data_IF_241034405165
#
_entry.id   IF_241034405165
#
_cell.length_a   1.000
_cell.length_b   1.000
_cell.length_c   1.000
_cell.angle_alpha   90.00
_cell.angle_beta   90.00
_cell.angle_gamma   90.00
#
_symmetry.space_group_name_H-M   'P 1'
#
loop_
_entity.id
_entity.type
_entity.pdbx_description
1 polymer ?
#
# COMPACT_ATOMS: atom_id res chain seq x y z
N UNK A 1 -51.73 -42.04 13.16
CA UNK A 1 -52.11 -41.04 14.30
C UNK A 1 -51.60 -41.31 15.38
N UNK A 2 -50.46 -40.69 16.49
CA UNK A 2 -49.48 -41.00 17.07
C UNK A 2 -49.63 -42.19 18.12
N UNK A 3 -48.57 -43.02 18.86
CA UNK A 3 -47.98 -44.31 20.06
C UNK A 3 -46.88 -43.17 20.87
N UNK A 4 -47.08 -42.39 21.78
CA UNK A 4 -46.89 -42.39 23.19
C UNK A 4 -45.73 -43.33 23.07
N UNK A 5 -44.48 -43.00 24.51
CA UNK A 5 -44.81 -41.49 25.75
C UNK A 5 -43.22 -41.41 26.48
N UNK A 6 -43.46 -40.56 27.34
CA UNK A 6 -42.06 -39.77 27.40
C UNK A 6 -41.56 -40.54 28.79
N UNK A 7 -40.43 -40.27 29.07
CA UNK A 7 -39.44 -40.59 30.56
C UNK A 7 -38.85 -39.62 31.31
N UNK A 8 -38.80 -39.33 31.88
CA UNK A 8 -37.68 -38.90 33.10
C UNK A 8 -37.34 -39.52 34.15
N UNK A 9 -37.05 -40.17 35.28
CA UNK A 9 -35.69 -38.72 36.23
C UNK A 9 -34.50 -39.36 36.48
N UNK A 10 -33.24 -39.03 36.21
CA UNK A 10 -32.73 -39.44 37.61
C UNK A 10 -30.82 -39.20 37.17
N UNK A 11 -29.22 -38.89 37.66
CA UNK A 11 -28.38 -38.47 37.82
C UNK A 11 -27.03 -39.58 38.15
N UNK A 12 -25.83 -39.41 37.51
CA UNK A 12 -24.82 -39.95 38.49
C UNK A 12 -23.95 -39.55 37.46
N UNK A 13 -22.84 -38.56 38.08
CA UNK A 13 -21.48 -38.24 38.49
C UNK A 13 -20.29 -38.52 37.36
N UNK A 14 -19.35 -37.73 37.83
CA UNK A 14 -17.72 -37.90 37.68
C UNK A 14 -17.25 -37.48 36.71
N UNK A 15 -16.92 -36.12 36.20
CA UNK A 15 -15.67 -35.54 35.81
C UNK A 15 -14.43 -36.60 35.07
N UNK A 16 -14.38 -36.56 34.01
CA UNK A 16 -12.68 -36.90 33.86
C UNK A 16 -12.25 -35.74 32.37
N UNK A 17 -11.51 -34.82 33.27
CA UNK A 17 -10.68 -33.80 32.20
C UNK A 17 -9.46 -34.86 31.69
N UNK A 18 -9.53 -34.60 29.80
CA UNK A 18 -8.81 -35.39 29.09
C UNK A 18 -7.67 -34.11 29.19
N UNK A 19 -6.55 -34.70 30.04
CA UNK A 19 -4.98 -34.05 29.68
C UNK A 19 -3.91 -34.17 28.95
N UNK A 20 -3.43 -33.54 27.98
CA UNK A 20 -2.60 -33.52 26.94
C UNK A 20 -1.28 -33.50 27.67
N UNK A 21 -0.46 -34.57 27.28
CA UNK A 21 1.07 -34.12 27.56
C UNK A 21 1.72 -32.99 26.99
N UNK A 22 2.46 -32.18 27.85
CA UNK A 22 3.12 -31.26 26.76
C UNK A 22 4.36 -32.36 26.13
N UNK A 23 4.27 -31.27 24.79
CA UNK A 23 5.46 -31.87 23.73
C UNK A 23 6.75 -31.15 24.33
N UNK A 24 7.79 -31.84 24.22
CA UNK A 24 9.29 -31.95 24.36
C UNK A 24 9.90 -30.92 23.85
N UNK A 25 11.04 -29.93 23.84
CA UNK A 25 11.50 -28.52 23.50
C UNK A 25 12.46 -29.29 22.09
N UNK A 26 12.30 -28.99 21.08
CA UNK A 26 13.01 -29.22 19.86
C UNK A 26 14.15 -28.26 19.90
N UNK A 27 15.74 -28.27 20.11
CA UNK A 27 16.46 -27.78 20.31
C UNK A 27 17.05 -27.38 18.44
N UNK A 28 17.15 -25.97 18.58
CA UNK A 28 17.64 -25.19 16.78
C UNK A 28 18.65 -24.86 17.32
N UNK A 29 19.59 -25.03 16.32
CA UNK A 29 21.03 -24.68 16.85
C UNK A 29 21.08 -22.70 16.84
N UNK A 30 21.66 -22.28 17.72
CA UNK A 30 21.85 -21.03 17.27
C UNK A 30 23.18 -20.57 15.71
N UNK A 31 22.28 -19.54 15.03
CA UNK A 31 22.77 -19.65 14.27
C UNK A 31 23.82 -18.01 14.35
N UNK A 32 24.83 -17.70 15.44
CA UNK A 32 25.09 -16.06 15.51
C UNK A 32 25.90 -15.23 14.30
N UNK A 33 25.27 -15.06 13.85
CA UNK A 33 25.35 -13.68 12.39
C UNK A 33 26.29 -12.85 12.81
N UNK A 34 27.21 -12.40 12.58
CA UNK A 34 28.31 -11.25 13.09
C UNK A 34 27.88 -9.48 13.03
N UNK A 35 27.42 -9.45 14.23
CA UNK A 35 27.09 -7.48 13.76
C UNK A 35 28.20 -6.86 13.39
N UNK A 36 28.27 -6.79 11.87
CA UNK A 36 28.82 -5.79 10.94
C UNK A 36 28.02 -4.78 11.69
N UNK A 37 28.66 -3.44 12.15
CA UNK A 37 28.19 -2.39 12.07
C UNK A 37 28.33 -1.45 10.78
N UNK A 38 27.70 -1.08 10.17
CA UNK A 38 28.21 -0.33 8.76
C UNK A 38 28.47 0.84 9.33
N UNK A 39 30.21 1.45 9.40
CA UNK A 39 30.64 2.38 9.66
C UNK A 39 30.27 3.47 8.35
N UNK A 40 28.96 4.30 8.64
CA UNK A 40 29.25 5.56 7.50
C UNK A 40 30.89 6.67 7.32
N UNK A 41 31.75 6.14 6.62
CA UNK A 41 32.50 7.17 6.69
C UNK A 41 32.08 8.80 5.56
N UNK A 42 32.51 9.92 7.01
CA UNK A 42 32.25 10.99 6.42
C UNK A 42 33.18 11.28 4.70
N UNK A 43 33.04 11.88 4.05
CA UNK A 43 33.72 12.31 3.11
C UNK A 43 34.17 14.08 3.21
N UNK A 44 35.64 13.88 3.18
CA UNK A 44 36.01 14.62 3.55
C UNK A 44 36.61 15.67 2.51
N UNK A 45 35.70 16.59 1.80
CA UNK A 45 36.44 17.46 0.62
C UNK A 45 37.50 18.63 1.61
N UNK A 46 38.60 18.84 0.80
CA UNK A 46 39.84 18.73 0.43
C UNK A 46 39.83 20.42 -0.39
N UNK A 47 39.92 21.22 0.60
CA UNK A 47 39.89 22.53 0.03
C UNK A 47 41.38 23.09 -0.86
N UNK A 48 41.00 23.29 -2.04
CA UNK A 48 42.38 24.18 -2.67
C UNK A 48 41.97 25.09 -3.29
N UNK A 49 41.97 26.20 -2.70
CA UNK A 49 41.47 27.49 -3.69
C UNK A 49 43.18 27.91 -4.57
N UNK A 50 42.84 28.38 -5.79
CA UNK A 50 44.19 28.70 -6.43
C UNK A 50 43.27 30.37 -7.10
N UNK A 51 44.04 30.58 -6.67
CA UNK A 51 43.94 32.45 -6.79
C UNK A 51 44.66 32.87 -8.42
N UNK A 52 44.03 33.65 -9.46
CA UNK A 52 45.28 34.40 -10.54
C UNK A 52 43.63 35.43 -10.86
N UNK A 53 44.50 36.60 -11.55
CA UNK A 53 44.25 37.58 -11.84
C UNK A 53 43.81 38.23 -13.39
N UNK A 54 42.27 39.09 -13.44
CA UNK A 54 42.63 40.26 -14.70
C UNK A 54 42.98 40.30 -15.94
N UNK A 55 42.03 40.28 -16.41
CA UNK A 55 41.78 40.89 -17.80
C UNK A 55 40.46 41.50 -18.26
N UNK A 56 40.20 42.79 -18.68
CA UNK A 56 38.62 43.04 -19.00
C UNK A 56 38.63 43.15 -20.68
N UNK A 57 37.69 43.31 -20.91
CA UNK A 57 36.76 43.07 -22.48
C UNK A 57 35.26 43.26 -22.83
N UNK A 58 34.80 44.35 -23.09
CA UNK A 58 33.58 44.87 -23.40
C UNK A 58 32.97 44.10 -24.31
N UNK A 59 32.11 43.26 -23.97
CA UNK A 59 30.80 43.65 -25.16
C UNK A 59 29.00 42.99 -24.55
N UNK A 60 28.51 44.07 -24.90
CA UNK A 60 27.21 44.21 -24.61
C UNK A 60 26.25 42.96 -24.83
N UNK A 61 25.75 41.64 -23.88
CA UNK A 61 25.08 40.77 -24.14
C UNK A 61 23.63 40.90 -23.49
N UNK A 62 22.62 40.43 -23.71
CA UNK A 62 21.53 40.39 -23.35
C UNK A 62 21.32 39.20 -22.54
N UNK A 63 21.24 39.28 -21.26
CA UNK A 63 21.11 38.18 -19.83
C UNK A 63 19.81 37.66 -20.01
N UNK A 64 19.64 36.13 -20.43
CA UNK A 64 18.49 35.55 -20.26
C UNK A 64 18.38 35.79 -18.77
N UNK A 65 17.11 35.97 -17.95
CA UNK A 65 16.52 35.99 -16.71
C UNK A 65 16.66 34.58 -16.30
N UNK A 66 17.91 33.44 -15.77
CA UNK A 66 18.24 32.72 -14.86
C UNK A 66 17.60 33.34 -13.73
N UNK A 67 16.42 32.49 -13.15
CA UNK A 67 16.38 32.42 -11.78
C UNK A 67 17.14 31.49 -11.40
N UNK A 68 18.35 31.86 -10.61
CA UNK A 68 19.39 30.79 -9.94
C UNK A 68 18.33 30.67 -8.48
N UNK A 69 17.75 29.60 -8.21
CA UNK A 69 17.64 29.76 -6.31
C UNK A 69 18.64 29.45 -6.28
N UNK A 70 19.03 30.50 -5.04
CA UNK A 70 20.49 30.13 -4.24
C UNK A 70 19.46 28.99 -3.41
N UNK A 71 19.44 27.50 -3.66
CA UNK A 71 19.53 26.67 -2.51
C UNK A 71 20.40 27.19 -1.42
N UNK A 72 20.45 27.71 -0.42
CA UNK A 72 20.94 27.79 0.77
C UNK A 72 21.29 26.36 1.33
N UNK A 73 22.74 26.20 1.70
CA UNK A 73 23.72 25.19 1.76
C UNK A 73 23.36 23.96 2.51
N UNK A 74 22.10 23.68 3.40
CA UNK A 74 21.75 23.05 3.75
C UNK A 74 21.37 21.97 2.58
N UNK A 75 22.16 20.41 3.06
CA UNK A 75 22.07 19.41 2.25
C UNK A 75 20.30 18.99 3.01
N UNK A 76 19.49 18.31 2.33
CA UNK A 76 18.07 17.95 2.08
C UNK A 76 17.80 16.73 3.23
N UNK A 77 16.96 17.43 4.06
CA UNK A 77 17.21 16.03 5.31
C UNK A 77 16.88 15.07 5.16
N UNK A 78 17.69 14.11 5.55
CA UNK A 78 17.58 12.59 5.29
C UNK A 78 16.24 11.97 5.51
N UNK A 79 15.36 12.09 4.69
CA UNK A 79 14.31 11.19 4.75
C UNK A 79 13.88 9.71 5.20
N UNK A 80 13.15 8.69 5.35
CA UNK A 80 12.97 7.53 5.55
C UNK A 80 11.61 7.07 5.35
N UNK A 81 11.67 6.01 4.34
CA UNK A 81 10.24 5.50 3.06
C UNK A 81 10.00 3.99 3.89
N UNK A 82 8.90 3.85 3.88
CA UNK A 82 8.31 2.14 3.38
C UNK A 82 7.67 2.10 2.74
N UNK A 83 7.79 1.52 1.69
CA UNK A 83 6.97 1.05 0.53
C UNK A 83 6.51 -0.28 0.51
N UNK A 84 5.24 -0.95 0.41
CA UNK A 84 4.66 -1.93 1.12
C UNK A 84 4.81 -2.92 0.24
N UNK A 85 4.93 -4.33 -0.33
CA UNK A 85 4.73 -5.35 -0.92
C UNK A 85 5.31 -4.99 -2.57
N UNK A 86 6.74 -4.32 -2.36
CA UNK A 86 7.93 -3.48 -3.17
C UNK A 86 8.73 -4.78 -4.16
N UNK A 87 8.68 -6.31 -3.98
CA UNK A 87 9.72 -6.72 -4.44
C UNK A 87 9.16 -6.87 -6.51
N UNK A 88 7.88 -6.40 -7.05
CA UNK A 88 7.68 -6.33 -7.65
C UNK A 88 6.60 -5.13 -8.51
N UNK A 89 6.23 -4.78 -9.50
CA UNK A 89 5.24 -3.95 -10.19
C UNK A 89 5.66 -2.49 -9.46
N UNK A 90 4.28 -1.96 -9.20
CA UNK A 90 4.50 -0.35 -8.99
C UNK A 90 4.78 0.08 -7.26
N UNK A 91 5.22 -1.08 -6.56
CA UNK A 91 5.80 -0.68 -5.68
C UNK A 91 7.63 -0.80 -5.73
N UNK A 92 8.09 -1.54 -6.50
CA UNK A 92 9.47 -1.94 -6.77
C UNK A 92 9.81 -0.87 -7.43
N UNK A 93 9.15 -0.24 -8.69
CA UNK A 93 9.23 1.06 -9.41
C UNK A 93 9.19 2.40 -8.53
N UNK A 94 8.27 2.53 -7.12
CA UNK A 94 8.09 3.30 -6.60
C UNK A 94 9.46 3.69 -5.86
N UNK A 95 9.48 2.36 -4.92
CA UNK A 95 11.17 2.15 -4.08
C UNK A 95 12.33 2.76 -5.29
N UNK A 96 12.18 2.72 -6.62
CA UNK A 96 13.49 2.81 -7.46
C UNK A 96 13.42 4.44 -7.58
N UNK A 97 12.14 4.88 -7.75
CA UNK A 97 12.12 6.33 -7.64
C UNK A 97 11.76 7.38 -6.74
N UNK A 98 11.98 6.89 -5.44
CA UNK A 98 12.29 7.51 -3.98
C UNK A 98 13.47 7.55 -4.06
N UNK A 99 14.57 6.27 -4.23
CA UNK A 99 15.83 5.81 -3.75
C UNK A 99 16.44 6.81 -4.39
N UNK A 100 16.22 7.31 -5.84
CA UNK A 100 16.83 7.96 -6.93
C UNK A 100 16.86 9.49 -6.82
N UNK A 101 15.70 9.80 -5.68
CA UNK A 101 15.86 11.35 -5.19
C UNK A 101 15.98 11.34 -3.50
N UNK A 102 17.13 10.39 -2.95
CA UNK A 102 17.99 10.63 -2.14
C UNK A 102 17.22 9.62 -0.41
N UNK A 103 15.92 9.68 -0.98
CA UNK A 103 15.38 9.07 0.25
C UNK A 103 15.76 7.62 0.74
N UNK A 104 16.13 7.36 1.68
CA UNK A 104 16.19 6.19 2.04
C UNK A 104 15.01 5.33 2.20
N UNK A 105 15.12 4.26 1.77
CA UNK A 105 13.70 3.62 1.37
C UNK A 105 14.19 1.98 1.98
N UNK A 106 13.31 1.20 2.96
CA UNK A 106 12.73 0.14 2.93
C UNK A 106 11.80 -0.82 2.28
N UNK A 107 12.31 -1.11 1.21
CA UNK A 107 11.50 -2.20 0.13
C UNK A 107 11.10 -3.49 0.97
N UNK A 108 9.51 -3.76 1.62
CA UNK A 108 9.43 -4.79 2.23
C UNK A 108 8.29 -5.70 1.28
N UNK A 109 8.55 -7.10 1.63
CA UNK A 109 7.79 -7.90 0.69
C UNK A 109 7.78 -9.36 1.65
N UNK A 110 6.42 -9.91 1.31
CA UNK A 110 6.19 -10.98 2.02
C UNK A 110 7.43 -12.17 2.37
N UNK A 111 7.77 -12.84 1.47
CA UNK A 111 9.01 -13.06 0.62
C UNK A 111 10.23 -12.62 0.91
N UNK A 112 11.17 -13.50 1.13
CA UNK A 112 12.79 -13.38 1.37
C UNK A 112 13.60 -13.24 0.42
N UNK A 113 13.06 -14.20 -0.45
CA UNK A 113 14.16 -14.27 -1.42
C UNK A 113 14.10 -13.23 -2.50
N UNK A 114 12.61 -13.09 -2.70
CA UNK A 114 11.99 -12.09 -3.75
C UNK A 114 12.27 -10.71 -3.48
N UNK A 115 12.47 -10.22 -2.12
CA UNK A 115 12.42 -8.67 -1.55
C UNK A 115 14.42 -8.67 -1.27
N UNK A 116 15.10 -10.29 -1.35
CA UNK A 116 16.78 -9.56 -1.27
C UNK A 116 16.55 -9.20 -2.89
N UNK A 117 16.56 -10.16 -3.27
CA UNK A 117 16.32 -10.29 -4.95
C UNK A 117 16.13 -8.82 -5.74
N UNK A 118 15.23 -8.20 -5.06
CA UNK A 118 14.79 -6.87 -6.29
C UNK A 118 15.57 -6.11 -5.34
N UNK A 119 15.87 -5.81 -3.78
CA UNK A 119 16.92 -4.63 -3.46
C UNK A 119 18.25 -4.97 -4.29
N UNK A 120 18.82 -6.21 -4.42
CA UNK A 120 19.95 -6.57 -5.49
C UNK A 120 19.99 -6.04 -6.24
N UNK A 121 18.88 -5.89 -7.34
CA UNK A 121 18.46 -5.45 -8.65
C UNK A 121 18.69 -4.33 -8.88
N UNK A 122 18.09 -3.46 -7.62
CA UNK A 122 18.13 -2.40 -7.94
C UNK A 122 19.51 -1.45 -7.24
N UNK A 123 20.55 -2.08 -6.20
CA UNK A 123 22.08 -1.93 -6.45
C UNK A 123 22.29 -2.10 -7.55
N UNK A 124 22.20 -3.48 -7.92
CA UNK A 124 23.33 -3.57 -9.35
C UNK A 124 22.46 -3.10 -11.04
N UNK A 125 21.92 -2.78 -10.60
CA UNK A 125 21.03 -2.09 -12.15
C UNK A 125 21.08 -0.19 -12.51
N UNK A 126 20.83 -0.03 -10.92
CA UNK A 126 20.75 1.63 -10.85
C UNK A 126 21.97 2.16 -9.61
N UNK A 127 22.91 1.25 -9.36
CA UNK A 127 23.35 2.12 -8.41
C UNK A 127 22.78 2.67 -7.09
N UNK A 128 21.70 1.98 -6.64
CA UNK A 128 21.08 2.28 -5.23
C UNK A 128 21.38 1.83 -4.03
N UNK A 129 22.25 2.29 -3.47
CA UNK A 129 22.83 1.75 -1.91
C UNK A 129 21.84 2.27 -0.94
N UNK A 130 20.99 3.29 -1.34
CA UNK A 130 19.57 3.85 -0.06
C UNK A 130 18.49 2.77 0.36
N UNK A 131 18.84 1.65 -0.40
CA UNK A 131 17.50 0.99 -0.41
C UNK A 131 18.06 -0.27 0.48
N UNK A 132 17.27 -0.76 1.39
CA UNK A 132 17.06 -1.64 2.57
C UNK A 132 16.56 -2.68 2.25
N UNK A 133 16.46 -3.99 2.47
CA UNK A 133 15.39 -4.82 2.27
C UNK A 133 14.91 -5.11 4.10
N UNK A 134 13.53 -5.31 4.10
CA UNK A 134 12.91 -6.05 5.60
C UNK A 134 11.77 -7.25 5.12
N UNK A 135 11.70 -7.72 5.75
CA UNK A 135 10.18 -9.42 5.55
C UNK A 135 8.99 -7.89 5.95
N UNK A 136 8.16 -7.97 5.02
CA UNK A 136 6.61 -7.97 5.65
C UNK A 136 5.18 -8.47 4.99
N UNK A 137 4.69 -9.06 5.77
CA UNK A 137 3.49 -10.10 5.35
C UNK A 137 2.53 -9.09 6.02
N UNK A 138 1.72 -7.99 5.40
CA UNK A 138 0.88 -7.04 5.71
C UNK A 138 -0.69 -7.58 6.64
N UNK A 139 -0.95 -9.57 6.02
CA UNK A 139 -1.72 -10.56 7.06
C UNK A 139 -1.51 -10.72 8.11
N UNK A 140 0.32 -10.97 8.57
CA UNK A 140 0.59 -11.34 10.05
C UNK A 140 1.05 -10.04 10.68
N UNK A 141 0.49 -10.01 12.24
CA UNK A 141 0.75 -9.24 13.14
C UNK A 141 2.19 -8.79 13.92
N UNK A 142 2.99 -10.16 13.74
CA UNK A 142 3.94 -10.49 14.41
C UNK A 142 5.27 -9.54 13.37
N UNK A 143 5.12 -10.28 11.64
CA UNK A 143 5.51 -9.30 11.06
C UNK A 143 5.34 -7.83 10.40
N UNK A 144 4.60 -7.15 11.17
CA UNK A 144 4.38 -5.79 10.72
C UNK A 144 4.38 -5.12 12.02
N UNK A 145 4.66 -6.00 13.32
CA UNK A 145 5.35 -5.31 14.47
C UNK A 145 7.24 -5.25 14.63
N UNK A 146 7.13 -6.13 14.02
CA UNK A 146 9.08 -6.73 13.33
C UNK A 146 9.38 -5.80 12.63
N UNK A 147 8.93 -4.86 11.24
CA UNK A 147 8.83 -3.84 10.43
C UNK A 147 8.94 -2.88 11.35
N UNK A 148 8.14 -2.23 12.70
CA UNK A 148 8.16 -1.22 12.97
C UNK A 148 9.26 -1.00 14.01
N UNK A 149 9.36 -2.46 15.19
CA UNK A 149 10.70 -2.18 15.65
C UNK A 149 11.52 -2.17 14.84
N UNK A 150 12.01 -2.35 13.49
CA UNK A 150 13.44 -2.31 12.77
C UNK A 150 13.44 -0.82 12.51
N UNK A 151 12.73 0.25 11.95
CA UNK A 151 11.80 1.23 11.84
C UNK A 151 12.46 2.11 12.98
N UNK A 152 12.19 1.92 14.06
CA UNK A 152 12.55 2.49 15.20
C UNK A 152 14.24 2.32 15.48
N UNK A 153 14.70 0.94 15.46
CA UNK A 153 16.00 0.84 16.20
C UNK A 153 16.75 1.19 14.84
N UNK A 154 16.63 1.34 13.66
CA UNK A 154 17.80 1.85 12.39
C UNK A 154 17.56 3.31 12.17
N UNK A 155 16.24 3.52 12.02
CA UNK A 155 15.94 5.30 12.00
C UNK A 155 15.40 6.10 13.11
N UNK A 156 14.97 6.06 13.67
CA UNK A 156 14.31 6.49 14.74
C UNK A 156 13.05 7.27 14.68
N UNK A 157 13.00 6.99 13.35
CA UNK A 157 11.04 7.79 12.73
C UNK A 157 11.06 7.23 11.64
N UNK A 158 10.15 7.80 10.79
CA UNK A 158 9.46 7.30 9.49
C UNK A 158 9.15 8.62 8.77
N UNK A 159 9.66 9.32 7.87
CA UNK A 159 9.20 10.04 7.00
C UNK A 159 8.16 10.18 5.83
N UNK A 160 8.07 8.88 5.29
CA UNK A 160 6.98 8.49 4.14
C UNK A 160 6.59 6.81 4.49
N UNK A 161 4.76 6.59 4.47
CA UNK A 161 4.52 5.05 4.24
C UNK A 161 4.58 5.03 3.06
N UNK A 162 4.46 4.00 1.86
CA UNK A 162 3.71 3.71 0.70
C UNK A 162 2.84 2.50 0.93
N UNK A 163 1.69 2.33 0.74
CA UNK A 163 0.61 1.60 1.38
C UNK A 163 0.89 1.01 -0.45
N UNK A 164 0.95 -0.11 -0.75
CA UNK A 164 1.46 0.00 -2.09
C UNK A 164 0.50 -1.86 -2.41
N UNK A 165 0.94 -2.42 -1.08
CA UNK A 165 0.71 -4.14 -0.95
C UNK A 165 -0.95 -4.51 -1.45
N UNK A 166 -1.22 -5.56 -2.53
CA UNK A 166 -2.39 -5.35 -2.91
C UNK A 166 -2.60 -6.71 -3.31
N UNK A 167 -4.29 -7.07 -3.47
CA UNK A 167 -4.75 -8.52 -4.26
C UNK A 167 -5.69 -8.16 -4.95
N UNK A 168 -5.99 -8.76 -6.06
CA UNK A 168 -7.15 -8.89 -6.70
C UNK A 168 -8.02 -9.34 -6.50
N UNK A 169 -8.28 -9.84 -5.35
CA UNK A 169 -9.55 -10.74 -4.79
C UNK A 169 -10.41 -11.66 -5.99
N UNK A 170 -9.92 -12.03 -6.95
CA UNK A 170 -10.78 -12.88 -8.16
C UNK A 170 -9.75 -14.25 -8.15
N UNK A 171 -10.01 -15.08 -8.79
CA UNK A 171 -9.74 -16.26 -9.72
C UNK A 171 -9.80 -15.68 -10.66
N UNK A 172 -8.74 -16.15 -11.32
CA UNK A 172 -9.05 -16.04 -13.28
C UNK A 172 -8.87 -16.99 -13.92
N UNK A 173 -9.45 -17.65 -14.95
CA UNK A 173 -9.01 -18.04 -16.23
C UNK A 173 -8.20 -17.04 -17.18
N UNK A 174 -6.98 -16.79 -17.31
CA UNK A 174 -6.13 -16.30 -18.00
C UNK A 174 -6.04 -16.20 -19.62
N UNK A 175 -6.32 -17.33 -19.66
CA UNK A 175 -6.24 -17.34 -21.46
C UNK A 175 -7.70 -17.38 -21.75
N UNK A 176 -8.66 -17.40 -21.80
CA UNK A 176 -10.36 -17.20 -21.44
C UNK A 176 -10.27 -15.74 -21.29
N UNK A 177 -9.87 -15.09 -20.54
CA UNK A 177 -9.75 -13.72 -20.22
C UNK A 177 -8.71 -12.77 -21.53
N UNK A 178 -7.65 -13.77 -22.09
CA UNK A 178 -6.77 -12.92 -23.29
C UNK A 178 -7.73 -13.28 -24.60
N UNK A 179 -8.40 -14.19 -24.62
CA UNK A 179 -9.49 -14.41 -25.56
C UNK A 179 -10.55 -13.84 -26.11
N UNK A 180 -11.05 -13.03 -24.64
CA UNK A 180 -12.11 -12.35 -24.94
C UNK A 180 -11.35 -10.78 -26.00
N UNK A 181 -10.50 -10.75 -25.73
CA UNK A 181 -9.63 -9.28 -26.67
C UNK A 181 -10.42 -7.91 -25.72
N UNK A 182 -10.52 -8.03 -24.81
CA UNK A 182 -11.51 -6.83 -24.09
C UNK A 182 -10.63 -5.64 -24.64
N UNK A 183 -10.83 -4.72 -24.71
CA UNK A 183 -10.04 -3.14 -25.07
C UNK A 183 -10.60 -2.68 -23.84
N UNK A 184 -9.43 -1.80 -23.71
CA UNK A 184 -8.63 -1.14 -22.23
C UNK A 184 -10.04 -0.45 -21.43
N UNK A 185 -10.65 0.52 -22.33
CA UNK A 185 -11.76 1.65 -22.20
C UNK A 185 -12.95 0.58 -22.12
N UNK A 186 -13.56 -0.81 -22.43
CA UNK A 186 -14.06 -1.28 -22.59
C UNK A 186 -14.22 -2.06 -20.82
N UNK A 187 -13.24 -2.59 -20.48
CA UNK A 187 -12.68 -2.82 -19.00
C UNK A 187 -12.71 -1.88 -18.33
N UNK A 188 -12.33 -0.90 -18.43
CA UNK A 188 -11.87 0.66 -17.23
C UNK A 188 -13.44 1.16 -17.06
N UNK A 189 -14.29 1.37 -18.24
CA UNK A 189 -15.56 1.83 -17.93
C UNK A 189 -16.18 0.55 -17.03
N UNK A 190 -16.21 -0.65 -16.79
CA UNK A 190 -17.39 -1.53 -16.05
C UNK A 190 -18.27 -1.82 -17.22
N UNK A 191 -18.30 -1.73 -18.38
CA UNK A 191 -19.65 -1.93 -19.12
C UNK A 191 -18.84 -3.87 -19.45
N UNK A 192 -18.23 -4.23 -19.40
CA UNK A 192 -17.48 -5.82 -19.47
C UNK A 192 -17.80 -6.67 -18.78
N UNK A 193 -18.73 -6.29 -17.41
CA UNK A 193 -18.69 -7.05 -16.03
C UNK A 193 -19.48 -8.33 -16.35
N UNK A 194 -20.72 -8.16 -17.04
CA UNK A 194 -21.35 -9.50 -17.39
C UNK A 194 -20.65 -10.43 -17.97
N UNK A 195 -20.08 -9.92 -19.50
CA UNK A 195 -18.86 -10.80 -20.31
C UNK A 195 -17.99 -11.40 -19.39
N UNK A 196 -17.10 -11.07 -18.57
CA UNK A 196 -16.09 -11.52 -18.21
C UNK A 196 -16.23 -12.71 -16.46
N UNK A 197 -17.78 -12.60 -16.51
CA UNK A 197 -18.45 -13.31 -15.23
C UNK A 197 -17.65 -15.11 -15.32
N UNK A 198 -17.84 -15.52 -16.53
CA UNK A 198 -17.57 -16.32 -17.10
C UNK A 198 -16.09 -17.20 -16.47
N UNK A 199 -14.90 -16.30 -16.69
CA UNK A 199 -13.68 -16.15 -16.28
C UNK A 199 -13.16 -15.28 -15.33
N UNK A 200 -13.61 -14.30 -15.09
CA UNK A 200 -13.20 -13.84 -13.81
C UNK A 200 -14.65 -13.68 -12.61
N UNK A 201 -13.97 -14.92 -11.26
CA UNK A 201 -15.14 -15.48 -10.41
C UNK A 201 -13.98 -14.59 -9.28
N UNK A 202 -15.52 -15.05 -8.28
CA UNK A 202 -14.79 -14.75 -6.62
C UNK A 202 -15.33 -15.77 -6.08
N UNK A 203 -14.43 -16.14 -4.32
CA UNK A 203 -15.17 -16.72 -3.71
C UNK A 203 -15.19 -15.98 -2.12
N UNK A 204 -15.73 -16.56 -1.44
CA UNK A 204 -16.05 -16.00 -0.13
C UNK A 204 -14.72 -15.75 0.69
N UNK A 205 -13.36 -16.50 0.79
CA UNK A 205 -12.54 -16.70 0.69
C UNK A 205 -11.38 -15.84 -0.02
N UNK A 206 -11.32 -15.74 -1.52
CA UNK A 206 -10.71 -14.88 -2.01
C UNK A 206 -11.33 -13.40 -2.52
N UNK A 207 -12.05 -13.01 -1.77
CA UNK A 207 -12.71 -11.74 -0.93
C UNK A 207 -12.18 -11.66 -0.04
N UNK A 208 -12.25 -12.41 1.25
CA UNK A 208 -11.78 -12.17 2.08
C UNK A 208 -10.09 -12.10 2.49
N UNK A 209 -9.58 -12.47 1.62
CA UNK A 209 -7.95 -12.35 1.27
C UNK A 209 -8.13 -11.09 0.87
N UNK A 210 -8.38 -10.56 -0.15
CA UNK A 210 -8.57 -9.05 -0.70
C UNK A 210 -9.03 -7.78 0.20
N UNK A 211 -10.00 -8.21 1.09
CA UNK A 211 -10.52 -7.66 1.99
C UNK A 211 -8.74 -6.99 3.00
N UNK A 212 -8.45 -8.06 3.60
CA UNK A 212 -7.18 -8.48 4.42
C UNK A 212 -6.05 -7.77 3.85
N UNK A 213 -5.94 -8.18 2.86
CA UNK A 213 -4.67 -7.43 2.04
C UNK A 213 -4.69 -5.61 2.21
N UNK A 214 -5.84 -5.76 1.15
CA UNK A 214 -5.67 -4.04 1.03
C UNK A 214 -6.52 -3.24 1.69
N UNK A 215 -7.39 -3.44 2.73
CA UNK A 215 -7.57 -2.89 3.47
C UNK A 215 -7.16 -3.11 5.35
N UNK A 216 -7.55 -4.44 5.46
CA UNK A 216 -6.64 -4.42 6.97
C UNK A 216 -5.88 -4.74 7.39
N UNK A 217 -4.48 -5.02 6.49
CA UNK A 217 -3.12 -5.23 5.92
C UNK A 217 -2.65 -3.12 5.84
N UNK A 218 -3.48 -2.57 5.16
CA UNK A 218 -3.39 -1.38 4.96
C UNK A 218 -2.99 -0.66 6.33
N UNK A 219 -4.33 -1.18 6.88
CA UNK A 219 -4.61 -0.33 8.49
C UNK A 219 -3.64 -0.77 9.29
N UNK A 220 -3.46 -2.26 9.46
CA UNK A 220 -2.55 -2.72 10.92
C UNK A 220 -0.97 -1.81 10.35
N UNK A 221 -0.96 -2.23 8.98
CA UNK A 221 0.82 -1.48 8.84
C UNK A 221 1.01 -0.34 8.88
N UNK A 222 -0.25 0.91 8.77
CA UNK A 222 -0.57 2.18 8.74
C UNK A 222 -0.16 2.41 10.96
N UNK A 223 -1.55 1.74 11.62
CA UNK A 223 -1.14 1.73 13.05
C UNK A 223 0.17 1.51 13.52
N UNK A 224 0.69 0.39 13.44
CA UNK A 224 1.98 0.44 13.67
C UNK A 224 2.86 1.17 13.74
N UNK A 225 3.14 1.75 11.89
CA UNK A 225 4.27 2.87 11.67
C UNK A 225 3.59 4.03 12.57
N UNK A 226 2.81 4.57 12.99
CA UNK A 226 1.96 5.69 12.96
C UNK A 226 2.82 6.37 14.48
N UNK A 227 3.49 5.63 15.24
CA UNK A 227 4.08 6.43 16.10
C UNK A 227 5.42 6.97 15.56
N UNK A 228 6.17 6.43 14.60
CA UNK A 228 7.13 6.54 14.67
C UNK A 228 6.88 7.63 12.93
N UNK A 229 5.75 7.59 12.59
CA UNK A 229 5.36 8.67 11.56
C UNK A 229 5.14 9.80 12.24
N UNK A 230 4.49 10.07 13.38
CA UNK A 230 4.14 11.29 14.11
C UNK A 230 5.95 11.81 14.48
N UNK A 231 7.01 11.06 14.60
CA UNK A 231 8.03 11.62 14.84
C UNK A 231 9.11 12.29 13.65
N UNK A 232 8.30 12.37 12.18
CA UNK A 232 8.77 12.99 11.17
C UNK A 232 9.31 14.39 11.32
N UNK A 233 10.56 14.96 10.91
CA UNK A 233 11.01 16.22 11.06
C UNK A 233 10.13 17.13 9.77
N UNK A 234 9.56 17.32 8.96
CA UNK A 234 9.05 17.53 7.90
C UNK A 234 7.80 17.28 7.37
N UNK A 235 6.89 16.68 8.62
CA UNK A 235 5.27 16.53 8.28
C UNK A 235 5.38 14.71 7.61
N UNK A 236 5.06 13.80 7.88
CA UNK A 236 4.88 12.27 7.59
C UNK A 236 3.66 12.63 6.28
N UNK A 237 4.11 11.18 5.41
CA UNK A 237 3.13 11.37 3.95
C UNK A 237 3.16 10.26 4.13
N UNK A 238 1.62 9.92 4.15
CA UNK A 238 0.89 8.72 4.23
C UNK A 238 0.20 8.19 2.70
N UNK A 239 0.70 7.48 1.81
CA UNK A 239 0.20 6.90 0.51
C UNK A 239 -0.72 5.88 -0.22
N UNK A 240 -1.62 6.18 0.07
CA UNK A 240 -2.68 4.51 -0.10
C UNK A 240 -2.91 4.33 -1.98
N UNK A 241 -2.42 3.61 -2.21
CA UNK A 241 -2.37 3.09 -3.49
C UNK A 241 -3.92 2.47 -3.79
N UNK A 242 -4.41 3.08 -4.00
CA UNK A 242 -5.86 2.89 -4.57
C UNK A 242 -6.46 2.48 -5.74
N UNK A 243 -7.27 2.63 -6.75
CA UNK A 243 -7.58 2.30 -8.15
C UNK A 243 -8.85 3.09 -8.35
N UNK A 244 -9.40 3.35 -10.12
CA UNK A 244 -10.15 3.44 -10.58
C UNK A 244 -11.68 3.00 -9.50
N UNK A 245 -11.24 1.45 -9.13
CA UNK A 245 -12.76 1.06 -8.59
C UNK A 245 -13.04 1.40 -7.24
N UNK A 246 -12.28 2.72 -6.46
CA UNK A 246 -12.45 3.03 -5.79
C UNK A 246 -13.81 3.91 -5.82
N UNK A 247 -14.02 4.41 -6.56
CA UNK A 247 -14.55 5.84 -6.73
C UNK A 247 -16.24 5.31 -6.63
N UNK A 248 -16.93 6.26 -5.88
CA UNK A 248 -18.43 6.60 -5.41
C UNK A 248 -19.55 5.85 -6.28
N UNK A 249 -19.32 7.09 -7.52
CA UNK A 249 -20.20 6.97 -8.24
C UNK A 249 -20.27 5.73 -9.05
N UNK A 250 -19.28 4.60 -9.09
CA UNK A 250 -19.66 3.17 -9.19
C UNK A 250 -20.21 1.87 -8.50
N UNK A 251 -20.28 2.55 -7.26
CA UNK A 251 -21.03 2.04 -6.34
C UNK A 251 -22.69 1.57 -6.52
N UNK A 252 -23.73 0.65 -6.85
CA UNK A 252 -24.60 0.75 -7.76
C UNK A 252 -25.84 1.16 -6.26
N UNK A 253 -25.63 0.77 -5.03
CA UNK A 253 -26.48 1.18 -3.85
C UNK A 253 -26.02 2.59 -3.04
N UNK A 254 -26.97 3.42 -3.29
CA UNK A 254 -26.94 4.85 -2.79
C UNK A 254 -27.10 4.46 -1.47
N UNK A 255 -27.16 3.60 -0.56
CA UNK A 255 -26.85 3.46 0.87
C UNK A 255 -25.63 3.41 1.26
N UNK A 256 -24.63 2.38 0.63
CA UNK A 256 -23.54 2.49 0.15
C UNK A 256 -22.52 3.53 0.28
N UNK A 257 -22.91 4.14 -0.72
CA UNK A 257 -22.16 5.42 -1.82
C UNK A 257 -22.40 6.52 -0.54
N UNK A 258 -23.64 6.68 0.07
CA UNK A 258 -23.33 7.53 1.34
C UNK A 258 -22.74 7.72 2.51
N UNK A 259 -22.60 6.19 2.93
CA UNK A 259 -22.30 5.44 4.23
C UNK A 259 -20.55 5.67 4.12
N UNK A 260 -19.82 5.32 2.85
CA UNK A 260 -18.75 5.50 2.62
C UNK A 260 -18.26 7.22 2.54
N UNK A 261 -19.45 8.27 1.52
CA UNK A 261 -19.37 9.39 1.26
C UNK A 261 -19.37 10.63 1.94
N UNK A 262 -19.94 10.08 3.30
CA UNK A 262 -20.56 10.91 4.15
C UNK A 262 -19.20 11.60 5.29
N UNK A 263 -18.41 12.51 5.47
CA UNK A 263 -17.18 12.66 5.87
C UNK A 263 -17.88 13.63 7.64
N UNK A 264 -18.53 13.70 7.80
CA UNK A 264 -19.24 14.35 8.83
C UNK A 264 -19.82 12.99 9.72
N UNK A 265 -20.20 12.21 9.17
CA UNK A 265 -20.26 10.84 10.31
C UNK A 265 -19.50 9.62 9.70
N UNK A 266 -18.53 9.59 8.95
CA UNK A 266 -17.80 8.71 8.54
C UNK A 266 -16.88 8.12 9.56
N UNK A 267 -16.52 7.32 10.40
CA UNK A 267 -15.68 6.41 11.22
C UNK A 267 -15.66 4.76 10.49
N UNK A 268 -14.40 4.32 11.34
CA UNK A 268 -14.02 2.98 11.06
C UNK A 268 -14.51 2.02 11.07
N UNK A 269 -15.74 2.18 11.62
CA UNK A 269 -16.54 0.95 12.41
C UNK A 269 -17.63 0.95 11.16
N UNK A 270 -18.11 2.22 10.90
CA UNK A 270 -18.97 2.24 9.69
C UNK A 270 -18.23 1.45 8.38
N UNK A 271 -16.84 1.57 7.98
CA UNK A 271 -16.14 1.02 7.06
C UNK A 271 -16.06 -0.47 7.28
N UNK A 272 -15.92 -1.16 8.76
CA UNK A 272 -15.80 -2.34 8.80
C UNK A 272 -17.27 -2.81 8.40
N UNK A 273 -18.58 -2.10 8.63
CA UNK A 273 -19.94 -2.31 8.75
C UNK A 273 -19.96 -2.65 7.27
N UNK A 274 -19.72 -1.66 6.39
CA UNK A 274 -20.12 -1.80 4.89
C UNK A 274 -19.31 -3.56 4.69
N UNK A 275 -18.24 -3.27 4.74
CA UNK A 275 -17.17 -4.66 4.59
C UNK A 275 -17.81 -5.62 4.85
N UNK A 276 -18.11 -6.43 6.16
CA UNK A 276 -19.01 -6.90 6.88
C UNK A 276 -20.19 -7.51 6.37
N UNK A 277 -20.93 -6.29 5.32
CA UNK A 277 -22.29 -6.43 4.71
C UNK A 277 -21.87 -7.35 3.22
N UNK A 278 -20.84 -6.29 2.75
CA UNK A 278 -20.33 -7.61 1.29
C UNK A 278 -19.98 -8.69 1.49
N UNK A 279 -18.94 -8.90 2.56
CA UNK A 279 -18.98 -10.51 2.91
C UNK A 279 -19.75 -11.53 3.66
N UNK A 280 -20.87 -10.61 3.85
CA UNK A 280 -21.91 -11.95 4.20
C UNK A 280 -22.85 -11.70 2.97
N UNK A 281 -22.90 -11.00 2.15
CA UNK A 281 -23.41 -10.97 0.94
C UNK A 281 -22.86 -11.51 -0.05
N UNK A 282 -21.30 -11.75 -0.43
CA UNK A 282 -21.03 -12.68 -1.07
C UNK A 282 -21.17 -14.45 -0.49
N UNK A 283 -21.24 -14.43 0.58
CA UNK A 283 -22.06 -15.91 0.96
C UNK A 283 -23.28 -16.26 0.37
N UNK A 284 -24.36 -15.38 0.52
CA UNK A 284 -25.66 -15.59 0.38
C UNK A 284 -25.79 -15.43 -1.48
N UNK A 285 -24.86 -15.29 -2.19
CA UNK A 285 -24.65 -15.04 -3.69
C UNK A 285 -25.69 -13.95 -4.01
N UNK A 286 -25.90 -12.67 -3.49
CA UNK A 286 -26.69 -11.54 -3.35
C UNK A 286 -26.18 -10.84 -3.80
N UNK A 287 -25.26 -10.30 -4.21
CA UNK A 287 -24.16 -9.15 -4.41
C UNK A 287 -24.92 -8.57 -5.49
N UNK A 288 -25.76 -8.12 -7.05
CA UNK A 288 -25.88 -7.86 -7.84
C UNK A 288 -27.77 -7.37 -7.23
N UNK A 289 -28.36 -8.07 -6.40
CA UNK A 289 -29.69 -7.61 -5.88
C UNK A 289 -29.32 -7.26 -4.54
N UNK A 290 -28.55 -6.57 -3.66
CA UNK A 290 -27.84 -5.74 -2.44
C UNK A 290 -27.50 -4.46 -3.50
N UNK A 291 -27.34 -4.79 -4.75
CA UNK A 291 -26.63 -3.28 -5.38
C UNK A 291 -25.04 -2.98 -4.89
N UNK A 292 -24.07 -4.40 -4.80
CA UNK A 292 -22.59 -4.20 -4.98
C UNK A 292 -22.19 -3.99 -6.53
N UNK A 293 -21.26 -3.69 -6.57
CA UNK A 293 -20.73 -3.38 -7.82
C UNK A 293 -20.47 -4.82 -8.22
N UNK A 294 -20.65 -5.77 -9.63
CA UNK A 294 -20.09 -6.77 -10.13
C UNK A 294 -18.96 -6.86 -10.77
N UNK A 295 -18.39 -6.06 -11.32
CA UNK A 295 -17.54 -5.63 -11.36
C UNK A 295 -15.98 -5.42 -10.37
N UNK A 296 -15.33 -6.41 -10.50
CA UNK A 296 -14.42 -6.79 -9.56
C UNK A 296 -14.94 -6.64 -8.22
N UNK A 297 -15.96 -7.48 -7.77
CA UNK A 297 -16.40 -7.09 -6.42
C UNK A 297 -15.74 -6.80 -5.35
N UNK A 298 -15.03 -7.45 -4.54
CA UNK A 298 -14.07 -7.70 -3.50
C UNK A 298 -13.42 -6.62 -3.75
N UNK A 299 -12.40 -6.46 -4.67
CA UNK A 299 -11.50 -5.27 -5.10
C UNK A 299 -11.99 -3.73 -5.51
N UNK A 300 -13.19 -3.88 -5.88
CA UNK A 300 -14.03 -2.52 -5.83
C UNK A 300 -14.25 -1.87 -4.24
N UNK A 301 -14.97 -2.78 -3.84
CA UNK A 301 -15.11 -2.89 -2.07
C UNK A 301 -14.04 -2.41 -1.12
N UNK A 302 -12.91 -3.36 -1.50
CA UNK A 302 -11.93 -2.67 -0.69
C UNK A 302 -10.80 -1.66 -0.73
N UNK A 303 -10.95 -0.98 -1.94
CA UNK A 303 -10.48 -0.10 -2.55
C UNK A 303 -11.59 1.25 -2.47
N UNK A 304 -12.87 1.43 -2.18
CA UNK A 304 -13.86 2.32 -2.04
C UNK A 304 -13.12 2.46 -0.18
N UNK A 305 -13.16 1.56 0.85
CA UNK A 305 -13.06 1.63 1.71
C UNK A 305 -11.69 2.12 2.51
N UNK A 306 -10.68 1.86 1.45
CA UNK A 306 -9.35 2.15 1.78
C UNK A 306 -9.74 3.76 1.61
N UNK A 307 -10.34 4.07 0.40
CA UNK A 307 -10.57 6.10 0.16
C UNK A 307 -11.00 6.32 1.46
N UNK A 308 -12.39 5.56 2.26
CA UNK A 308 -12.72 6.12 2.98
C UNK A 308 -12.00 6.40 4.44
N UNK A 309 -10.92 5.21 4.85
CA UNK A 309 -10.02 5.26 5.39
C UNK A 309 -9.22 5.97 5.30
N UNK A 310 -8.39 6.63 4.25
CA UNK A 310 -7.49 7.73 4.02
C UNK A 310 -8.25 9.14 4.34
N UNK A 311 -9.31 9.27 4.18
CA UNK A 311 -10.28 10.82 4.56
C UNK A 311 -9.91 10.71 6.26
N UNK A 312 -10.90 9.37 7.13
CA UNK A 312 -10.90 9.00 8.14
C UNK A 312 -9.56 9.88 8.85
N UNK A 313 -8.07 8.84 8.25
CA UNK A 313 -6.96 9.50 9.08
C UNK A 313 -6.91 10.49 8.67
N UNK A 314 -6.99 11.06 7.52
CA UNK A 314 -6.73 12.48 6.96
C UNK A 314 -7.25 13.69 8.50
N UNK A 315 -8.93 13.53 8.56
CA UNK A 315 -9.19 14.51 9.68
C UNK A 315 -8.76 14.01 11.03
N UNK A 316 -8.26 12.78 11.32
CA UNK A 316 -7.50 12.63 12.75
C UNK A 316 -6.16 13.02 12.80
N UNK A 317 -5.60 13.07 11.69
CA UNK A 317 -3.92 13.50 11.81
C UNK A 317 -4.33 14.61 10.60
N UNK A 318 -4.37 16.03 11.00
CA UNK A 318 -4.23 17.29 9.85
C UNK A 318 -2.64 17.53 9.84
N UNK A 319 -2.05 17.35 10.57
CA UNK A 319 -0.40 17.52 10.45
C UNK A 319 0.58 16.51 9.37
N UNK A 320 -0.41 15.72 9.04
CA UNK A 320 0.41 14.38 7.70
C UNK A 320 -0.28 14.83 6.27
N UNK A 321 0.27 14.79 5.62
CA UNK A 321 -0.13 14.75 3.97
C UNK A 321 -0.44 12.88 3.40
N UNK A 322 -1.96 12.65 3.96
CA UNK A 322 -2.27 11.77 3.49
C UNK A 322 -3.38 10.60 2.82
N UNK A 323 -2.68 10.78 1.36
CA UNK A 323 -3.77 10.43 0.20
C UNK A 323 -3.96 9.78 -0.12
N UNK A 324 -4.96 9.35 -1.25
CA UNK A 324 -5.25 8.13 -2.20
C UNK A 324 -5.03 8.24 -3.21
N UNK A 325 -4.24 7.25 -4.22
CA UNK A 325 -4.09 7.65 -5.44
C UNK A 325 -4.27 6.12 -6.48
N UNK A 326 -5.06 6.42 -7.56
CA UNK A 326 -5.16 5.13 -8.83
C UNK A 326 -3.47 5.56 -9.16
N UNK A 327 -3.04 4.45 -9.64
CA UNK A 327 -1.95 4.65 -10.38
C UNK A 327 -2.10 4.44 -11.94
N UNK A 328 -3.17 4.92 -12.52
CA UNK A 328 -3.57 4.27 -13.84
C UNK A 328 -3.98 2.95 -13.94
N UNK A 329 -3.77 2.34 -15.32
CA UNK A 329 -4.08 0.76 -15.64
C UNK A 329 -2.43 0.11 -16.27
N UNK A 330 -2.02 0.08 -15.09
CA UNK A 330 -0.60 -0.49 -15.31
C UNK A 330 -0.55 -1.73 -15.17
N UNK A 331 0.54 -2.11 -16.16
CA UNK A 331 0.96 -3.55 -16.89
C UNK A 331 1.66 -4.60 -15.58
N UNK A 332 0.66 -5.18 -15.22
CA UNK A 332 1.47 -5.52 -14.02
C UNK A 332 0.73 -7.07 -13.74
N UNK A 333 1.56 -8.12 -12.98
CA UNK A 333 0.70 -9.33 -12.17
C UNK A 333 -0.48 -9.05 -11.78
N UNK A 334 -0.93 -8.05 -11.59
CA UNK A 334 -2.18 -8.08 -10.39
C UNK A 334 -3.63 -7.78 -11.47
N UNK A 335 -3.40 -7.44 -12.62
CA UNK A 335 -4.02 -7.68 -13.96
C UNK A 335 -3.82 -8.05 -14.95
N UNK A 336 -2.58 -9.54 -14.93
CA UNK A 336 -2.52 -10.28 -15.61
C UNK A 336 -1.79 -9.84 -17.22
N UNK A 337 -1.42 -8.69 -16.88
CA UNK A 337 -0.62 -7.99 -17.73
C UNK A 337 -1.73 -7.39 -19.11
N UNK A 338 -2.94 -7.07 -18.83
CA UNK A 338 -3.70 -6.25 -19.06
C UNK A 338 -3.71 -5.07 -19.37
N UNK A 339 -2.63 -4.66 -18.51
CA UNK A 339 -2.83 -3.01 -18.87
C UNK A 339 -1.63 -1.93 -19.82
N UNK A 340 -2.01 -0.94 -20.01
CA UNK A 340 -1.66 -0.03 -20.89
C UNK A 340 -0.35 0.68 -20.29
N UNK A 341 -0.26 0.91 -19.40
CA UNK A 341 1.06 2.06 -19.04
C UNK A 341 2.17 1.26 -18.52
N UNK A 342 3.42 1.71 -18.55
CA UNK A 342 4.54 1.04 -17.74
C UNK A 342 4.62 1.21 -16.25
N UNK A 343 5.12 0.18 -15.29
CA UNK A 343 5.02 0.54 -14.21
C UNK A 343 5.87 1.90 -13.69
N UNK A 344 6.95 2.21 -14.39
CA UNK A 344 7.49 3.68 -14.61
C UNK A 344 6.18 5.02 -14.53
N UNK A 345 5.66 4.87 -15.71
CA UNK A 345 4.29 5.77 -15.29
C UNK A 345 3.46 6.00 -14.08
N UNK A 346 3.32 4.64 -14.05
CA UNK A 346 2.10 4.12 -12.60
C UNK A 346 2.80 4.68 -11.30
N UNK A 347 3.90 4.73 -10.88
CA UNK A 347 4.84 5.36 -9.89
C UNK A 347 4.68 6.72 -9.72
N UNK A 348 4.78 7.37 -10.99
CA UNK A 348 4.48 8.68 -10.89
C UNK A 348 3.66 9.35 -9.83
N UNK A 349 2.83 9.26 -9.75
CA UNK A 349 1.53 9.35 -8.69
C UNK A 349 2.20 9.15 -7.11
N UNK A 350 2.26 7.87 -6.80
CA UNK A 350 2.54 7.39 -5.30
C UNK A 350 4.07 8.24 -4.89
N UNK A 351 4.71 8.24 -6.04
CA UNK A 351 6.12 8.97 -5.87
C UNK A 351 5.93 10.68 -5.14
N UNK A 352 4.86 11.32 -6.39
CA UNK A 352 4.52 12.69 -6.28
C UNK A 352 4.16 13.14 -5.29
N UNK A 353 2.86 12.13 -4.46
CA UNK A 353 2.56 12.11 -3.20
C UNK A 353 3.43 11.95 -2.08
N UNK A 354 4.19 10.75 -2.38
CA UNK A 354 4.93 10.86 -1.50
C UNK A 354 6.76 11.55 -0.99
N UNK A 355 6.32 12.74 -1.91
CA UNK A 355 7.05 13.93 -1.77
C UNK A 355 6.91 15.12 -1.75
N UNK A 356 5.41 15.30 -1.44
CA UNK A 356 4.13 16.45 -1.44
C UNK A 356 4.81 17.59 -0.49
N UNK A 357 5.40 18.48 -0.85
CA UNK A 357 5.44 19.62 0.45
C UNK A 357 5.23 19.61 1.53
N UNK A 358 5.82 20.36 2.81
CA UNK A 358 4.62 20.20 4.08
C UNK A 358 3.41 21.09 4.30
N UNK A 359 2.29 21.02 4.86
CA UNK A 359 1.05 22.07 3.96
C UNK A 359 0.64 21.71 3.27
N UNK A 360 0.97 20.69 2.05
CA UNK A 360 0.22 20.09 1.08
C UNK A 360 -1.40 19.38 1.21
N UNK A 361 -2.32 19.23 0.09
CA UNK A 361 -3.53 18.87 0.22
C UNK A 361 -3.27 17.49 1.10
N UNK A 362 -4.25 16.87 2.15
CA UNK A 362 -4.36 15.23 2.98
C UNK A 362 -6.23 15.38 2.64
N UNK A 363 -6.22 14.38 2.64
CA UNK A 363 -7.40 13.95 2.52
C UNK A 363 -8.06 13.65 1.15
N UNK A 364 -7.20 13.87 0.35
CA UNK A 364 -7.76 13.79 -1.57
C UNK A 364 -7.69 12.57 -1.98
N UNK A 365 -8.23 12.76 -3.16
CA UNK A 365 -7.84 11.23 -4.02
C UNK A 365 -7.90 11.75 -5.27
N UNK A 366 -6.39 11.07 -5.80
CA UNK A 366 -5.87 11.43 -7.14
C UNK A 366 -5.74 10.51 -8.18
N UNK A 367 -5.80 10.73 -9.32
CA UNK A 367 -6.04 9.85 -10.67
C UNK A 367 -4.43 10.65 -11.15
N UNK A 368 -3.36 9.54 -11.23
CA UNK A 368 -2.26 9.60 -11.30
C UNK A 368 -1.66 10.67 -10.74
N UNK A 369 -1.05 11.78 -11.32
CA UNK A 369 -0.97 13.22 -10.64
C UNK A 369 -2.44 14.34 -10.04
N UNK A 370 -3.06 14.21 -10.94
CA UNK A 370 -4.19 14.67 -11.06
C UNK A 370 -5.42 15.20 -9.59
N UNK A 371 -6.05 16.14 -8.78
CA UNK A 371 -6.87 15.89 -7.87
C UNK A 371 -8.22 15.35 -8.70
N UNK A 372 -8.74 14.26 -7.72
CA UNK A 372 -9.93 13.78 -8.22
C UNK A 372 -11.22 13.67 -7.38
N UNK A 373 -12.43 13.64 -7.69
CA UNK A 373 -13.85 12.89 -7.20
C UNK A 373 -13.63 11.49 -6.15
N UNK A 374 -14.10 11.04 -5.40
CA UNK A 374 -13.89 10.22 -4.15
C UNK A 374 -15.09 8.69 -4.63
#
# INVERSE_FOLDING_TARGET
MSLTVPMTVGPSKSSHQLTFPPEAPISTPEIVAPRRKIQVLPLSASSREVSLSSSQGSSTRIHPITTDMETDGKQPAQRYAVVTGANKGIGLETVRQLASRGVTVVLTARDVGRGTEATEKLRREHGLTNVVFHQLDVLDQKSVDALADFIRDQFGRLDILVNNAGASGVIIDEDGLKAMNIDPASWLSGKVANLVQGVVKHSYESSQLCLNTNYYGCKRVTEALLPLLQLSTSGARIVNVSSLRSELRRIPSEKTRKELGDLDTLTEEKIDGVIKRFLHDVKEDSLEANGWSIMLPPYSVSKASLNAYTRVLAKKYPNMCINCVHPGYVNTDLNWHTGTMTTEEGARGPVMLALLPEGSPTGCYFDQTEIAEF
#
